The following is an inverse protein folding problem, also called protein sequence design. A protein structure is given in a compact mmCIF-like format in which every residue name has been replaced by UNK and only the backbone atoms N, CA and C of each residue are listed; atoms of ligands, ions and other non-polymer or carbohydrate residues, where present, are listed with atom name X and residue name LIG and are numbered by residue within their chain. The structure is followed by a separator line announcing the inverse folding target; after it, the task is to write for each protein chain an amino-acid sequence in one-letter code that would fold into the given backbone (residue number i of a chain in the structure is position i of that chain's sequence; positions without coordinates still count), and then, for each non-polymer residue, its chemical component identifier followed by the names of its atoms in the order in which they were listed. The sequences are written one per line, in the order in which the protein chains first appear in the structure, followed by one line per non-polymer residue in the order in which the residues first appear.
data_IF_890781432252
#
_entry.id   IF_890781432252
#
_cell.length_a   1.000
_cell.length_b   1.000
_cell.length_c   1.000
_cell.angle_alpha   90.00
_cell.angle_beta   90.00
_cell.angle_gamma   90.00
#
_symmetry.space_group_name_H-M   'P 1'
#
loop_
_entity.id
_entity.type
_entity.pdbx_description
1 polymer ?
#
# COMPACT_ATOMS: atom_id res chain seq x y z
N UNK A 1 20.15 12.71 -2.28
CA UNK A 1 20.73 11.36 -1.75
C UNK A 1 19.19 10.66 -2.88
N UNK A 2 19.51 9.89 -3.76
CA UNK A 2 18.79 8.37 -4.59
C UNK A 2 18.72 7.34 -3.56
N UNK A 3 17.37 7.40 -3.55
CA UNK A 3 17.03 6.28 -2.72
C UNK A 3 16.91 4.79 -3.58
N UNK A 4 17.54 4.17 -3.00
CA UNK A 4 17.89 3.00 -3.77
C UNK A 4 16.49 1.90 -3.34
N UNK A 5 15.86 1.72 -4.32
CA UNK A 5 14.94 1.10 -4.21
C UNK A 5 15.41 -0.96 -4.76
N UNK A 6 15.11 -1.21 -3.60
CA UNK A 6 15.38 -2.74 -3.69
C UNK A 6 13.63 -3.57 -4.04
N UNK A 7 14.13 -4.87 -4.80
CA UNK A 7 13.08 -5.74 -4.66
C UNK A 7 13.01 -6.84 -3.58
N UNK A 8 12.64 -7.35 -2.97
CA UNK A 8 12.53 -8.22 -1.87
C UNK A 8 10.98 -9.32 -1.79
N UNK A 9 11.36 -10.80 -1.64
CA UNK A 9 10.22 -11.60 -1.71
C UNK A 9 10.26 -11.96 -0.54
N UNK A 10 8.61 -11.46 -0.33
CA UNK A 10 7.92 -11.67 0.90
C UNK A 10 6.73 -12.80 0.63
N UNK A 11 7.06 -13.82 1.00
CA UNK A 11 6.47 -14.79 0.68
C UNK A 11 6.28 -15.76 -0.66
N UNK A 12 5.49 -15.24 -1.52
CA UNK A 12 5.50 -15.30 -3.09
C UNK A 12 5.25 -14.41 -3.78
N UNK A 13 5.56 -12.82 -3.00
CA UNK A 13 5.56 -11.85 -4.11
C UNK A 13 6.52 -10.70 -3.75
N UNK A 14 6.78 -10.52 -4.96
CA UNK A 14 7.96 -9.58 -4.96
C UNK A 14 7.21 -8.12 -4.87
N UNK A 15 7.63 -7.05 -3.94
CA UNK A 15 7.91 -6.04 -3.47
C UNK A 15 8.77 -5.09 -3.61
N UNK A 16 8.88 -3.64 -4.12
CA UNK A 16 9.66 -2.36 -3.77
C UNK A 16 9.75 -2.23 -1.87
N UNK A 17 10.67 -1.81 -1.88
CA UNK A 17 11.09 -1.49 -0.74
C UNK A 17 12.25 -0.58 -0.77
N UNK A 18 12.53 0.64 0.35
CA UNK A 18 13.84 1.53 0.58
C UNK A 18 14.31 1.17 1.83
N UNK A 19 13.25 0.02 2.25
CA UNK A 19 14.00 -0.56 3.78
C UNK A 19 15.19 -1.20 4.02
N UNK A 20 16.27 -1.44 4.65
CA UNK A 20 16.76 -3.02 5.08
C UNK A 20 15.67 -3.83 5.66
N UNK A 21 15.69 -4.86 5.44
CA UNK A 21 14.91 -6.03 5.79
C UNK A 21 15.98 -7.55 6.32
N UNK A 22 16.06 -7.76 7.12
CA UNK A 22 16.20 -9.01 7.54
C UNK A 22 15.49 -10.42 7.84
N UNK A 23 15.62 -11.68 7.44
CA UNK A 23 14.53 -12.64 7.76
C UNK A 23 15.43 -13.31 8.50
N UNK A 24 14.41 -13.91 9.24
CA UNK A 24 14.65 -14.49 10.52
C UNK A 24 13.98 -16.01 10.82
N UNK A 25 14.19 -17.43 11.10
CA UNK A 25 13.32 -18.67 11.16
C UNK A 25 13.46 -18.71 12.68
N UNK A 26 12.55 -18.42 13.48
CA UNK A 26 12.89 -19.00 14.75
C UNK A 26 11.39 -19.98 15.36
N UNK A 27 11.86 -21.13 16.00
CA UNK A 27 10.90 -22.04 15.82
C UNK A 27 9.78 -22.62 14.42
N UNK A 28 10.51 -23.21 13.46
CA UNK A 28 10.25 -23.06 12.34
C UNK A 28 8.96 -21.88 11.89
N UNK A 29 9.38 -21.10 12.38
CA UNK A 29 8.50 -19.82 11.51
C UNK A 29 9.25 -18.74 11.15
N UNK A 30 9.20 -18.34 9.92
CA UNK A 30 9.83 -17.69 9.15
C UNK A 30 9.51 -15.78 9.32
N UNK A 31 10.15 -15.06 10.05
CA UNK A 31 9.94 -13.29 10.67
C UNK A 31 10.85 -12.71 9.69
N UNK A 32 10.04 -11.43 9.21
CA UNK A 32 10.45 -11.08 8.27
C UNK A 32 10.43 -9.71 9.51
N UNK A 33 12.17 -8.47 9.54
CA UNK A 33 12.19 -7.55 9.64
C UNK A 33 12.83 -6.47 9.27
N UNK A 34 11.85 -5.37 9.37
CA UNK A 34 12.30 -3.82 8.56
C UNK A 34 12.92 -2.71 9.85
N UNK A 35 14.13 -2.50 9.15
CA UNK A 35 15.00 -1.49 10.02
C UNK A 35 14.49 -0.52 9.99
N UNK A 36 13.83 0.28 10.65
CA UNK A 36 13.08 2.01 10.46
C UNK A 36 14.61 2.83 10.97
N UNK A 37 14.37 4.37 10.00
CA UNK A 37 15.16 5.02 10.83
C UNK A 37 15.65 5.53 12.14
N UNK A 38 14.45 5.24 13.30
CA UNK A 38 14.64 5.62 14.72
C UNK A 38 15.54 4.38 15.09
N UNK A 39 16.05 3.42 14.10
CA UNK A 39 16.86 2.57 14.81
C UNK A 39 16.15 1.37 15.43
N UNK A 40 14.99 1.31 15.19
CA UNK A 40 13.89 0.15 15.81
C UNK A 40 13.52 -1.15 14.40
N UNK A 41 13.35 -1.60 15.31
CA UNK A 41 13.04 -2.81 13.94
C UNK A 41 11.18 -3.33 14.10
N UNK A 42 10.63 -2.86 13.01
CA UNK A 42 9.05 -3.47 12.65
C UNK A 42 9.01 -4.63 12.13
N UNK A 43 8.01 -5.61 13.02
CA UNK A 43 8.25 -6.86 12.34
C UNK A 43 7.08 -7.09 10.91
N UNK A 44 7.28 -7.38 10.24
CA UNK A 44 6.46 -7.63 8.79
C UNK A 44 5.82 -9.31 9.55
N UNK A 45 4.45 -8.82 9.95
CA UNK A 45 3.28 -9.77 10.09
C UNK A 45 2.55 -10.14 9.20
N UNK A 46 1.82 -8.78 8.89
CA UNK A 46 1.08 -8.91 7.24
C UNK A 46 1.75 -9.05 6.06
N UNK A 47 0.90 -10.07 4.88
CA UNK A 47 1.68 -10.35 4.18
C UNK A 47 0.93 -9.46 2.87
N UNK A 48 2.07 -8.68 1.64
CA UNK A 48 1.60 -7.99 1.27
C UNK A 48 0.36 -8.06 0.28
N UNK A 49 -0.31 -9.71 0.17
CA UNK A 49 -1.82 -9.67 -0.48
C UNK A 49 -2.55 -9.52 0.46
N UNK A 50 -2.85 -9.69 1.80
CA UNK A 50 -3.63 -9.10 2.52
C UNK A 50 -3.91 -7.55 2.70
N UNK A 51 -2.29 -7.14 2.76
CA UNK A 51 -2.44 -5.34 2.97
C UNK A 51 -3.10 -4.58 1.16
N UNK A 52 -2.87 -5.73 0.09
CA UNK A 52 -3.71 -5.19 -0.93
C UNK A 52 -4.95 -5.21 -1.38
N UNK A 53 -5.57 -6.62 -0.18
CA UNK A 53 -7.19 -6.49 -0.11
C UNK A 53 -7.28 -5.51 0.54
N UNK A 54 -6.40 -5.32 1.74
CA UNK A 54 -7.40 -4.55 2.76
C UNK A 54 -7.71 -2.70 2.24
N UNK A 55 -6.57 -2.52 1.45
CA UNK A 55 -6.15 -1.24 0.78
C UNK A 55 -7.53 -1.30 -0.09
N UNK A 56 -7.46 -2.47 -1.15
CA UNK A 56 -8.81 -2.16 -1.93
C UNK A 56 -10.38 -2.02 -2.05
N UNK A 57 -10.54 -2.79 -0.51
CA UNK A 57 -11.68 -2.81 0.13
C UNK A 57 -12.32 -1.41 0.42
N UNK A 58 -11.04 -0.33 1.00
CA UNK A 58 -10.69 0.83 1.83
C UNK A 58 -11.25 1.86 0.82
N UNK A 59 -10.43 1.27 -0.58
CA UNK A 59 -10.83 2.47 -1.70
C UNK A 59 -11.37 2.22 -2.67
N UNK A 60 -12.25 0.97 -2.29
CA UNK A 60 -13.57 0.82 -2.82
C UNK A 60 -13.13 0.90 -4.77
N UNK A 61 -12.12 -0.07 -5.06
CA UNK A 61 -11.60 -0.49 -5.92
C UNK A 61 -11.46 -1.73 -6.38
N UNK A 62 -12.18 -2.27 -7.46
CA UNK A 62 -12.65 -3.35 -7.67
C UNK A 62 -11.30 -4.17 -8.14
N UNK A 63 -10.07 -4.10 -8.47
CA UNK A 63 -8.81 -4.85 -9.12
C UNK A 63 -7.69 -4.12 -8.04
N UNK A 64 -6.69 -4.87 -7.59
CA UNK A 64 -5.32 -4.49 -7.78
C UNK A 64 -4.53 -5.10 -8.25
N UNK A 65 -4.47 -4.94 -9.22
CA UNK A 65 -3.29 -5.25 -10.64
C UNK A 65 -2.07 -4.42 -11.24
N UNK A 66 -0.80 -5.23 -11.74
CA UNK A 66 0.26 -4.01 -12.14
C UNK A 66 -0.76 -3.93 -13.62
N UNK A 67 -1.01 -4.60 -14.17
CA UNK A 67 -1.46 -3.99 -15.44
C UNK A 67 -2.48 -2.88 -15.35
N UNK A 68 -3.62 -2.55 -13.90
CA UNK A 68 -4.23 -2.09 -13.87
C UNK A 68 -3.54 -0.55 -12.91
N UNK A 69 -2.49 -0.51 -13.14
CA UNK A 69 -1.74 0.56 -12.68
C UNK A 69 -1.93 0.73 -10.80
N UNK A 70 -1.83 -0.41 -10.47
CA UNK A 70 -2.02 -0.86 -8.97
C UNK A 70 -0.53 -0.73 -8.58
N UNK A 71 -0.05 0.12 -7.26
CA UNK A 71 1.27 -0.20 -6.97
C UNK A 71 1.91 -0.45 -5.61
N UNK A 72 2.34 -1.87 -5.24
CA UNK A 72 1.94 -2.02 -3.83
C UNK A 72 4.22 -1.97 -3.17
N UNK A 73 5.03 -0.63 -2.08
CA UNK A 73 5.61 -0.77 -1.61
C UNK A 73 5.68 -0.68 -0.45
N UNK A 74 6.58 -1.25 0.26
CA UNK A 74 6.78 -1.67 1.60
C UNK A 74 7.33 -0.27 2.14
N UNK A 75 6.97 0.68 3.34
CA UNK A 75 7.73 1.96 3.09
C UNK A 75 7.49 2.14 4.69
N UNK A 76 8.47 3.16 5.14
CA UNK A 76 8.68 3.85 6.57
C UNK A 76 7.87 4.93 6.06
N UNK A 77 6.78 5.03 7.10
CA UNK A 77 5.85 6.15 7.56
C UNK A 77 5.41 6.25 8.80
N UNK A 78 5.04 7.92 8.99
CA UNK A 78 5.21 8.56 10.23
C UNK A 78 6.13 9.62 10.00
N UNK A 79 6.41 10.02 11.69
CA UNK A 79 7.66 11.21 12.06
C UNK A 79 8.10 10.97 13.21
N UNK A 80 9.67 11.03 13.39
CA UNK A 80 10.10 11.27 14.93
C UNK A 80 10.26 9.70 15.30
N UNK A 81 9.65 9.59 16.71
CA UNK A 81 9.27 8.32 17.34
C UNK A 81 8.33 7.73 16.89
N UNK A 82 7.47 8.03 16.22
CA UNK A 82 6.38 7.29 15.75
C UNK A 82 6.55 6.89 14.53
N UNK A 83 7.30 6.26 14.41
CA UNK A 83 7.74 5.89 12.74
C UNK A 83 6.88 4.39 12.79
N UNK A 84 6.78 3.52 11.38
CA UNK A 84 6.16 2.41 11.38
C UNK A 84 6.69 1.83 10.12
N UNK A 85 6.37 0.93 9.68
CA UNK A 85 6.42 0.17 8.62
C UNK A 85 4.94 -0.19 8.12
N UNK A 86 5.24 0.45 6.60
CA UNK A 86 3.52 0.35 6.05
C UNK A 86 3.79 0.19 5.03
N UNK A 87 2.73 -1.07 4.02
CA UNK A 87 2.51 -0.90 2.93
C UNK A 87 1.80 0.19 2.16
N UNK A 88 2.04 0.67 1.50
CA UNK A 88 1.63 1.86 0.74
C UNK A 88 0.94 1.24 -0.96
N UNK A 89 -0.21 1.22 -0.97
CA UNK A 89 -1.30 0.85 -1.97
C UNK A 89 -1.55 1.97 -2.51
N UNK A 90 -1.34 2.49 -4.13
CA UNK A 90 -1.84 3.05 -5.18
C UNK A 90 -2.39 2.64 -6.24
N UNK A 91 -3.44 3.00 -6.41
CA UNK A 91 -3.90 2.58 -7.61
C UNK A 91 -4.70 4.00 -8.63
N UNK A 92 -5.32 3.69 -9.78
CA UNK A 92 -6.01 4.49 -10.43
C UNK A 92 -6.99 4.12 -10.57
N UNK A 93 -8.10 5.14 -10.48
CA UNK A 93 -9.48 4.69 -10.45
C UNK A 93 -10.31 5.83 -11.69
N UNK A 94 -10.94 4.96 -12.70
CA UNK A 94 -11.59 5.87 -13.24
C UNK A 94 -12.84 6.77 -12.94
N UNK A 95 -12.99 7.90 -12.68
CA UNK A 95 -14.55 8.65 -12.02
C UNK A 95 -14.64 9.39 -13.19
N UNK A 96 -16.23 9.77 -12.86
CA UNK A 96 -16.86 10.99 -14.12
C UNK A 96 -16.47 12.22 -13.03
N UNK A 97 -16.24 13.50 -13.76
CA UNK A 97 -16.52 14.69 -13.25
C UNK A 97 -17.40 15.39 -13.45
N UNK A 98 -18.74 15.68 -12.55
CA UNK A 98 -19.46 16.42 -12.94
C UNK A 98 -20.55 15.63 -14.13
N UNK A 99 -20.25 14.51 -13.82
CA UNK A 99 -21.07 13.32 -14.32
C UNK A 99 -20.45 13.28 -16.59
N UNK A 100 -19.72 14.20 -16.95
CA UNK A 100 -19.97 14.43 -17.97
C UNK A 100 -18.03 14.07 -18.59
N UNK A 101 -17.05 14.23 -17.63
CA UNK A 101 -15.92 14.06 -18.02
C UNK A 101 -15.15 12.85 -17.33
N UNK A 102 -14.75 11.76 -18.21
CA UNK A 102 -13.85 10.76 -17.53
C UNK A 102 -12.24 11.03 -16.96
N UNK A 103 -12.43 10.97 -15.94
CA UNK A 103 -10.37 11.22 -15.73
C UNK A 103 -10.02 10.36 -14.61
N UNK A 104 -8.96 9.94 -14.89
CA UNK A 104 -8.40 9.13 -13.63
C UNK A 104 -8.09 9.70 -12.47
N UNK A 105 -8.46 9.15 -11.28
CA UNK A 105 -8.11 9.88 -10.15
C UNK A 105 -6.90 8.47 -9.19
N UNK A 106 -5.82 9.40 -8.78
CA UNK A 106 -4.93 8.30 -7.97
C UNK A 106 -5.19 8.58 -7.14
N UNK A 107 -5.22 7.54 -6.33
CA UNK A 107 -6.01 7.64 -4.62
C UNK A 107 -4.66 5.96 -4.42
N UNK A 108 -4.53 6.28 -2.74
CA UNK A 108 -3.08 5.35 -1.76
C UNK A 108 -3.68 5.60 -0.36
N UNK A 109 -3.77 4.32 -0.04
CA UNK A 109 -4.06 3.38 1.28
C UNK A 109 -2.63 3.27 1.51
N UNK A 110 -2.68 3.67 3.27
CA UNK A 110 -1.11 3.10 4.11
C UNK A 110 -1.35 1.88 4.85
N UNK A 111 -1.24 0.82 4.88
CA UNK A 111 -1.68 -0.54 5.89
C UNK A 111 -0.98 -1.08 6.73
N UNK A 112 -0.72 -0.89 7.99
CA UNK A 112 0.32 -1.12 8.66
C UNK A 112 0.77 -2.47 8.52
N UNK A 113 2.09 -2.49 8.88
CA UNK A 113 2.75 -3.80 8.46
C UNK A 113 2.64 -4.82 9.56
N UNK A 114 2.69 -4.76 10.61
CA UNK A 114 2.30 -5.05 11.98
C UNK A 114 1.32 -6.00 12.45
N UNK A 115 0.24 -5.01 12.13
CA UNK A 115 -1.37 -5.05 12.27
C UNK A 115 -2.21 -5.03 10.99
N UNK A 116 -2.29 -4.48 9.99
CA UNK A 116 -3.05 -4.55 9.16
C UNK A 116 -3.95 -3.69 8.88
N UNK A 117 -3.70 -2.68 10.37
CA UNK A 117 -5.01 -1.25 10.25
C UNK A 117 -4.59 -0.33 8.79
N UNK A 118 -5.37 0.71 8.59
CA UNK A 118 -5.35 1.55 7.89
C UNK A 118 -5.04 2.58 8.38
N UNK A 119 -3.73 2.83 8.20
CA UNK A 119 -3.39 4.32 9.03
C UNK A 119 -3.84 5.66 8.25
N UNK A 120 -3.71 5.24 7.13
CA UNK A 120 -4.05 7.09 6.32
C UNK A 120 -4.57 6.34 4.87
N UNK A 121 -5.73 7.45 4.66
CA UNK A 121 -6.30 7.13 2.96
C UNK A 121 -5.85 8.40 2.26
N UNK A 122 -5.58 8.71 1.27
CA UNK A 122 -5.29 9.53 0.53
C UNK A 122 -6.18 9.54 -0.86
N UNK A 123 -6.79 10.94 -1.31
CA UNK A 123 -8.06 10.73 -1.97
C UNK A 123 -7.68 12.66 -2.40
N UNK A 124 -7.44 13.00 -4.04
CA UNK A 124 -7.59 14.16 -4.26
C UNK A 124 -8.37 14.96 -4.04
N UNK A 125 -8.32 16.24 -3.33
CA UNK A 125 -9.33 17.00 -2.61
C UNK A 125 -10.48 17.16 -3.60
N UNK A 126 -10.25 17.26 -4.61
CA UNK A 126 -11.92 17.47 -6.10
C UNK A 126 -12.26 16.32 -6.12
N UNK A 127 -11.96 15.18 -5.48
CA UNK A 127 -12.77 13.89 -4.95
C UNK A 127 -14.18 13.98 -4.55
N UNK A 128 -14.44 15.19 -4.00
CA UNK A 128 -16.17 15.39 -4.16
C UNK A 128 -17.04 15.56 -5.18
N UNK A 129 -16.41 16.36 -6.43
CA UNK A 129 -17.05 16.57 -7.38
C UNK A 129 -17.15 14.78 -8.11
N UNK A 130 -16.58 14.58 -8.57
CA UNK A 130 -16.59 13.12 -9.05
C UNK A 130 -18.03 12.07 -8.41
N UNK A 131 -18.54 12.41 -9.14
CA UNK A 131 -19.59 10.67 -9.57
C UNK A 131 -18.91 9.53 -9.62
N UNK A 132 -19.12 8.58 -8.55
CA UNK A 132 -18.54 7.16 -9.13
C UNK A 132 -19.33 6.76 -10.72
N UNK A 133 -18.89 6.23 -11.57
CA UNK A 133 -19.15 5.90 -12.55
C UNK A 133 -19.36 4.34 -12.38
N UNK A 134 -21.08 3.85 -11.58
CA UNK A 134 -21.43 2.97 -11.79
C UNK A 134 -21.12 1.83 -12.98
N UNK A 135 -20.40 1.40 -13.28
CA UNK A 135 -20.48 0.47 -14.48
C UNK A 135 -21.31 -1.15 -13.92
N UNK A 136 -22.44 -0.53 -13.55
CA UNK A 136 -23.52 -1.54 -13.68
C UNK A 136 -23.67 -1.88 -15.25
N UNK A 137 -22.76 -3.05 -16.01
CA UNK A 137 -22.97 -3.64 -17.30
C UNK A 137 -23.73 -4.66 -16.58
N UNK A 138 -25.40 -4.96 -16.74
CA UNK A 138 -26.20 -5.79 -16.57
C UNK A 138 -25.88 -6.71 -18.11
#
# INVERSE_FOLDING_TARGET
MEQVHKEITIGSTIIETTMEMTQERINNRETFKAQLSNGTNAEIKVMPETASNTAITRLQSRVCTEEEGCQIQLKEVGQQEQVRAAYQVETKKEVKLFGLFKVQMAIRSQIDAENGEVIRERKPRWSFLASFANNNEE
#
